data_IF_978115998643
#
_entry.id   IF_978115998643
#
_cell.length_a   1.000
_cell.length_b   1.000
_cell.length_c   1.000
_cell.angle_alpha   90.00
_cell.angle_beta   90.00
_cell.angle_gamma   90.00
#
_symmetry.space_group_name_H-M   'P 1'
#
loop_
_entity.id
_entity.type
_entity.pdbx_description
1 polymer ?
#
# COMPACT_ATOMS: atom_id res chain seq x y z
N UNK A 1 -13.34 -2.81 -7.03
CA UNK A 1 -13.65 -2.56 -5.55
C UNK A 1 -15.29 -3.03 -5.86
N UNK A 2 -15.65 -2.74 -4.47
CA UNK A 2 -17.27 -4.03 -4.51
C UNK A 2 -17.98 -2.70 -4.43
N UNK A 3 -17.56 -1.37 -4.02
CA UNK A 3 -18.33 -0.17 -3.73
C UNK A 3 -19.32 -0.17 -2.50
N UNK A 4 -18.98 -1.10 -1.54
CA UNK A 4 -19.92 -1.66 -0.47
C UNK A 4 -18.68 -1.42 1.17
N UNK A 5 -17.87 -0.78 1.01
CA UNK A 5 -16.46 -0.52 2.51
C UNK A 5 -15.86 0.66 1.79
N UNK A 6 -16.03 1.65 3.05
CA UNK A 6 -14.75 2.60 3.01
C UNK A 6 -14.07 2.98 4.06
N UNK A 7 -12.44 3.40 4.16
CA UNK A 7 -11.90 3.24 4.95
C UNK A 7 -11.53 4.69 4.69
N UNK A 8 -11.24 4.99 6.34
CA UNK A 8 -11.40 6.53 6.30
C UNK A 8 -9.61 6.71 7.41
N UNK A 9 -8.72 7.52 7.04
CA UNK A 9 -8.18 8.04 8.18
C UNK A 9 -7.87 8.98 9.02
N UNK A 10 -7.53 8.98 9.70
CA UNK A 10 -7.48 10.23 10.47
C UNK A 10 -6.22 10.70 11.49
N UNK A 11 -6.29 12.13 11.77
CA UNK A 11 -4.71 12.86 12.87
C UNK A 11 -5.49 11.91 14.07
N UNK A 12 -6.14 11.06 14.50
CA UNK A 12 -6.69 10.25 16.12
C UNK A 12 -5.77 8.64 16.22
N UNK A 13 -4.89 8.99 14.85
CA UNK A 13 -3.63 7.54 14.61
C UNK A 13 -4.38 6.37 14.29
N UNK A 14 -5.41 6.44 14.01
CA UNK A 14 -6.10 5.44 13.29
C UNK A 14 -6.41 5.51 12.45
N UNK A 15 -7.05 4.43 11.18
CA UNK A 15 -7.81 4.18 10.17
C UNK A 15 -8.87 3.14 10.31
N UNK A 16 -10.17 3.71 10.23
CA UNK A 16 -11.57 3.20 10.34
C UNK A 16 -11.78 2.49 9.02
N UNK A 17 -12.54 1.27 9.21
CA UNK A 17 -12.84 0.73 7.97
C UNK A 17 -14.72 0.66 8.23
N UNK A 18 -15.38 0.89 7.12
CA UNK A 18 -16.82 1.11 7.31
C UNK A 18 -17.58 0.20 6.50
N UNK A 19 -19.06 -0.27 6.76
CA UNK A 19 -19.75 -1.30 5.84
C UNK A 19 -20.47 -0.05 5.55
N UNK A 20 -20.57 0.02 4.01
CA UNK A 20 -21.67 1.19 3.32
C UNK A 20 -22.44 0.47 2.37
N UNK A 21 -22.87 -0.40 2.53
CA UNK A 21 -23.66 -1.43 1.70
C UNK A 21 -24.73 -0.73 1.51
N UNK A 22 -25.28 -0.87 3.00
CA UNK A 22 -26.19 0.57 3.17
C UNK A 22 -26.02 2.13 3.76
N UNK A 23 -26.23 2.65 2.57
CA UNK A 23 -25.53 4.21 2.36
C UNK A 23 -25.84 5.17 3.59
N UNK A 24 -27.17 4.49 4.19
CA UNK A 24 -28.09 5.65 4.81
C UNK A 24 -27.34 5.21 6.46
N UNK A 25 -26.72 3.69 6.54
CA UNK A 25 -26.92 3.38 7.80
C UNK A 25 -25.63 2.60 7.59
N UNK A 26 -24.28 3.61 7.46
CA UNK A 26 -23.00 2.96 7.58
C UNK A 26 -22.51 2.13 8.92
N UNK A 27 -21.88 1.23 9.45
CA UNK A 27 -21.92 0.62 9.84
C UNK A 27 -20.27 0.63 10.38
N UNK A 28 -19.29 0.89 11.51
CA UNK A 28 -17.89 0.70 12.15
C UNK A 28 -17.63 -0.56 12.03
N UNK A 29 -17.12 -1.59 11.00
CA UNK A 29 -16.40 -2.86 10.94
C UNK A 29 -15.15 -2.59 11.92
N UNK A 30 -13.99 -1.87 11.47
CA UNK A 30 -12.69 -1.87 12.11
C UNK A 30 -11.77 -1.08 12.50
N UNK A 31 -11.01 -0.99 13.61
CA UNK A 31 -10.41 0.35 13.90
C UNK A 31 -9.13 0.05 13.67
N UNK A 32 -8.45 0.43 12.58
CA UNK A 32 -6.98 0.08 12.28
C UNK A 32 -5.64 0.51 12.65
N UNK A 33 -5.29 0.46 13.82
CA UNK A 33 -4.19 1.09 14.94
C UNK A 33 -2.96 1.79 14.25
N UNK A 34 -2.32 2.68 14.33
CA UNK A 34 -1.33 3.54 13.88
C UNK A 34 -0.29 4.33 14.85
N UNK A 35 0.49 4.14 14.87
CA UNK A 35 1.37 5.77 16.25
C UNK A 35 1.61 6.86 15.59
N UNK A 36 0.63 7.24 14.65
CA UNK A 36 0.96 8.76 14.10
C UNK A 36 -0.46 8.74 13.27
N UNK A 37 -0.42 9.75 12.25
CA UNK A 37 -1.94 10.27 11.36
C UNK A 37 -1.86 9.18 10.41
N UNK A 38 -2.97 8.79 9.75
CA UNK A 38 -2.89 7.73 8.42
C UNK A 38 -3.45 8.54 7.57
N UNK A 39 -2.62 9.19 6.38
CA UNK A 39 -2.84 10.15 5.38
C UNK A 39 -3.53 9.21 3.94
N UNK A 40 -1.96 8.15 4.22
CA UNK A 40 -1.67 7.49 3.21
C UNK A 40 -2.61 6.56 3.31
N UNK A 41 -3.66 5.74 1.87
CA UNK A 41 -4.37 4.83 2.03
C UNK A 41 -4.67 4.37 0.56
N UNK A 42 -4.94 3.46 0.62
CA UNK A 42 -5.16 2.44 -0.60
C UNK A 42 -6.09 1.17 -0.82
N UNK A 43 -6.98 0.58 -1.15
CA UNK A 43 -7.50 -0.93 -1.51
C UNK A 43 -6.89 -1.51 -2.81
N UNK A 44 -6.22 -2.63 -2.44
CA UNK A 44 -5.27 -3.01 -3.36
C UNK A 44 -6.70 -3.42 -4.60
N UNK A 45 -5.90 -3.20 -5.76
CA UNK A 45 -7.15 -3.02 -7.32
C UNK A 45 -7.21 -5.20 -7.56
N UNK A 46 -6.57 -5.80 -7.24
CA UNK A 46 -6.20 -7.52 -7.30
C UNK A 46 -7.08 -8.12 -6.66
N UNK A 47 -6.88 -7.62 -5.13
CA UNK A 47 -7.37 -8.33 -4.30
C UNK A 47 -8.32 -7.36 -2.82
N UNK A 48 -9.73 -7.87 -3.29
CA UNK A 48 -10.72 -7.37 -2.52
C UNK A 48 -10.86 -6.85 -1.15
N UNK A 49 -10.69 -7.92 -0.58
CA UNK A 49 -9.93 -7.56 1.31
C UNK A 49 -8.53 -7.09 1.54
N UNK A 50 -7.58 -7.00 0.37
CA UNK A 50 -6.77 -6.16 0.93
C UNK A 50 -6.69 -4.78 0.97
N UNK A 51 -6.09 -3.91 1.83
CA UNK A 51 -5.89 -2.60 2.42
C UNK A 51 -4.61 -2.11 2.66
N UNK A 52 -4.34 -1.55 2.02
CA UNK A 52 -2.94 -0.79 2.79
C UNK A 52 -3.17 0.76 3.48
N UNK A 53 -2.36 0.82 4.47
CA UNK A 53 -2.36 2.14 5.52
C UNK A 53 -0.72 2.88 5.64
N UNK A 54 -0.61 4.28 5.46
CA UNK A 54 0.60 4.11 5.81
C UNK A 54 0.91 5.23 6.70
N UNK A 55 1.51 5.38 8.14
CA UNK A 55 1.57 6.03 9.13
C UNK A 55 2.94 7.37 8.91
N UNK A 56 1.79 8.53 9.46
CA UNK A 56 2.63 9.85 10.08
C UNK A 56 4.10 9.25 10.39
N UNK A 57 4.49 11.04 10.77
CA UNK A 57 6.22 10.86 11.03
C UNK A 57 6.55 10.27 12.44
N UNK A 58 5.89 10.50 12.96
CA UNK A 58 5.91 9.45 14.23
C UNK A 58 5.77 7.61 14.64
N UNK A 59 5.29 6.93 13.31
CA UNK A 59 4.94 6.00 12.99
C UNK A 59 5.80 5.19 12.10
N UNK A 60 5.56 5.92 10.95
CA UNK A 60 6.49 5.60 9.70
C UNK A 60 6.61 3.96 8.66
N UNK A 61 5.08 3.44 9.29
CA UNK A 61 4.75 2.20 8.87
C UNK A 61 4.04 2.13 7.68
N UNK A 62 4.36 1.02 6.45
CA UNK A 62 3.11 0.85 5.79
C UNK A 62 2.34 -0.22 6.33
N UNK A 63 1.53 -0.42 6.50
CA UNK A 63 0.52 -1.77 7.33
C UNK A 63 -0.32 -2.42 6.28
N UNK A 64 -0.57 -3.47 5.96
CA UNK A 64 -1.14 -4.52 5.16
C UNK A 64 -2.58 -5.03 5.75
N UNK A 65 -3.48 -4.43 5.68
CA UNK A 65 -4.86 -5.49 6.33
C UNK A 65 -5.15 -6.44 5.95
N UNK A 66 -6.30 -7.56 6.19
CA UNK A 66 -7.16 -7.94 5.68
C UNK A 66 -8.84 -7.38 6.65
N UNK A 67 -9.48 -7.07 5.45
CA UNK A 67 -10.15 -6.06 5.49
C UNK A 67 -11.65 -6.60 5.11
N UNK A 68 -12.12 -8.14 5.72
CA UNK A 68 -12.72 -9.02 5.77
C UNK A 68 -12.46 -9.39 7.85
N UNK A 69 -11.80 -9.29 8.05
CA UNK A 69 -11.74 -9.90 9.37
C UNK A 69 -10.80 -8.56 10.68
N UNK A 70 -10.48 -7.81 9.64
CA UNK A 70 -9.95 -6.75 10.40
C UNK A 70 -8.02 -7.12 10.93
N UNK A 71 -7.67 -8.06 10.41
CA UNK A 71 -6.45 -8.68 10.65
C UNK A 71 -5.21 -7.54 10.16
N UNK A 72 -4.07 -7.34 10.60
CA UNK A 72 -3.22 -7.13 10.48
C UNK A 72 -2.34 -7.93 9.58
N UNK A 73 -1.82 -7.89 8.34
CA UNK A 73 -1.24 -9.41 7.89
C UNK A 73 0.20 -9.20 7.72
N UNK A 74 0.83 -7.66 7.34
CA UNK A 74 2.17 -7.39 7.68
C UNK A 74 2.54 -5.94 7.66
N UNK A 75 3.36 -5.05 8.56
CA UNK A 75 4.10 -4.40 8.74
C UNK A 75 5.36 -4.09 8.65
N UNK A 76 5.59 -3.03 7.52
CA UNK A 76 6.93 -2.57 6.72
C UNK A 76 7.05 -1.36 7.24
N UNK A 77 8.29 -1.03 7.74
CA UNK A 77 9.03 0.34 8.40
C UNK A 77 9.77 0.64 7.64
N UNK A 78 9.29 2.25 7.20
CA UNK A 78 10.43 3.32 6.01
C UNK A 78 10.60 4.13 7.16
N UNK A 79 12.22 5.03 6.05
CA UNK A 79 12.44 5.92 6.88
C UNK A 79 11.88 7.20 6.87
N UNK A 80 10.62 7.31 6.08
CA UNK A 80 9.68 8.49 6.12
C UNK A 80 8.58 8.23 6.73
N UNK A 81 8.07 9.51 6.85
CA UNK A 81 6.60 10.18 6.73
C UNK A 81 5.90 9.52 5.24
N UNK A 82 5.03 8.46 5.70
CA UNK A 82 4.47 8.25 4.39
C UNK A 82 3.12 8.69 4.15
N UNK A 83 3.26 9.37 2.80
CA UNK A 83 2.03 10.88 1.97
C UNK A 83 1.04 10.08 0.94
N UNK A 84 1.06 9.23 0.70
CA UNK A 84 0.51 8.84 -0.34
C UNK A 84 1.03 6.73 -0.52
N UNK A 85 0.40 6.13 -1.12
CA UNK A 85 0.49 4.63 -1.46
C UNK A 85 -0.28 4.34 -2.78
N UNK A 86 0.11 3.82 -3.78
CA UNK A 86 -0.87 3.51 -5.03
C UNK A 86 0.19 1.93 -5.29
N UNK A 87 -1.26 1.27 -5.79
CA UNK A 87 -0.60 -0.05 -6.03
C UNK A 87 -0.59 0.16 -8.04
N UNK A 88 0.10 -1.02 -7.93
CA UNK A 88 -0.15 -1.06 -9.68
C UNK A 88 -0.61 -1.85 -10.34
N UNK A 89 -1.62 -1.46 -11.07
CA UNK A 89 -3.09 -2.34 -11.51
C UNK A 89 -2.13 -3.37 -12.41
N UNK A 90 -0.79 -3.74 -12.98
CA UNK A 90 -0.21 -4.20 -14.14
C UNK A 90 0.41 -5.45 -13.29
N UNK A 91 1.25 -4.96 -12.03
CA UNK A 91 2.38 -5.54 -11.34
C UNK A 91 2.01 -6.04 -10.08
N UNK A 92 2.52 -7.05 -9.56
CA UNK A 92 2.44 -6.75 -7.79
C UNK A 92 3.81 -6.10 -6.93
N UNK A 93 3.34 -4.57 -6.89
CA UNK A 93 4.03 -3.75 -6.75
C UNK A 93 3.15 -2.33 -6.25
N UNK A 94 3.85 -1.86 -4.83
CA UNK A 94 3.36 -1.07 -4.86
C UNK A 94 4.40 0.44 -4.44
N UNK A 95 4.22 1.82 -4.77
CA UNK A 95 4.49 2.62 -4.20
C UNK A 95 4.11 3.58 -3.29
N UNK A 96 5.47 3.88 -2.47
CA UNK A 96 5.03 4.94 -1.24
C UNK A 96 5.80 5.84 -1.97
N UNK A 97 5.25 7.42 -1.44
CA UNK A 97 5.89 8.77 -1.18
C UNK A 97 6.03 9.09 0.35
N UNK A 98 7.25 9.90 0.30
CA UNK A 98 7.39 10.56 1.91
C UNK A 98 7.53 11.82 1.29
N UNK A 99 6.97 12.26 2.99
CA UNK A 99 7.32 13.57 3.77
C UNK A 99 8.63 13.63 4.42
N UNK A 100 8.03 14.08 5.64
CA UNK A 100 9.41 14.27 6.24
C UNK A 100 10.15 12.35 7.06
N UNK A 101 11.13 12.99 6.61
CA UNK A 101 12.09 11.66 6.73
C UNK A 101 13.53 11.52 7.73
N UNK A 102 14.58 10.37 7.58
CA UNK A 102 15.28 10.34 8.10
C UNK A 102 16.46 11.06 7.54
N UNK A 103 17.64 12.03 8.11
CA UNK A 103 18.55 12.99 7.58
C UNK A 103 19.55 12.33 6.77
N UNK A 104 20.19 11.34 7.53
CA UNK A 104 21.70 10.37 6.95
C UNK A 104 20.99 9.89 5.50
N UNK A 105 19.69 9.52 5.19
CA UNK A 105 19.26 8.75 3.85
C UNK A 105 17.72 9.11 3.41
N UNK A 106 18.01 10.36 3.06
CA UNK A 106 16.41 11.10 2.96
C UNK A 106 16.22 10.33 1.08
N UNK A 107 14.80 10.21 1.19
CA UNK A 107 14.63 9.54 -0.09
C UNK A 107 12.89 10.23 0.06
N UNK A 108 12.14 10.40 -1.22
CA UNK A 108 10.82 10.80 -1.69
C UNK A 108 9.67 9.94 -1.93
N UNK A 109 10.78 8.80 -2.54
CA UNK A 109 9.68 7.71 -3.47
C UNK A 109 10.28 5.92 -3.21
N UNK A 110 9.80 5.50 -3.33
CA UNK A 110 10.01 3.91 -3.39
C UNK A 110 9.02 3.00 -3.84
N UNK A 111 10.02 1.97 -4.47
CA UNK A 111 8.40 0.92 -5.51
C UNK A 111 9.33 -0.08 -4.58
N UNK A 112 8.06 -0.92 -3.93
CA UNK A 112 8.24 -2.59 -3.46
C UNK A 112 7.72 -3.32 -4.35
N UNK A 113 8.00 -4.37 -4.29
CA UNK A 113 6.98 -5.65 -4.66
C UNK A 113 6.76 -6.03 -3.33
N UNK A 114 5.23 -6.82 -3.98
CA UNK A 114 4.44 -7.17 -2.86
C UNK A 114 4.15 -8.64 -2.76
N UNK A 115 3.95 -9.85 -2.06
CA UNK A 115 4.12 -9.49 -0.69
C UNK A 115 5.41 -8.98 0.19
N UNK A 116 6.65 -9.44 -0.01
CA UNK A 116 7.88 -9.53 -0.07
C UNK A 116 8.27 -7.99 0.75
N UNK A 117 7.55 -7.11 0.11
CA UNK A 117 8.23 -5.65 0.41
C UNK A 117 9.86 -5.58 0.07
N UNK A 118 10.39 -6.05 -0.94
CA UNK A 118 11.57 -5.85 -1.59
C UNK A 118 12.15 -4.67 -2.74
N UNK A 119 12.99 -3.80 -2.34
CA UNK A 119 12.55 -2.20 -2.62
C UNK A 119 13.21 -3.00 -4.20
N UNK A 120 12.30 -2.07 -5.22
CA UNK A 120 12.64 -2.02 -6.84
C UNK A 120 13.01 -0.93 -7.09
N UNK A 121 12.84 -0.14 -6.50
CA UNK A 121 13.09 1.48 -6.72
C UNK A 121 13.35 2.57 -5.42
N UNK A 122 14.41 2.71 -5.66
CA UNK A 122 14.41 4.11 -4.50
C UNK A 122 14.80 5.90 -5.07
N UNK A 123 14.07 6.12 -5.28
CA UNK A 123 14.49 8.09 -5.18
C UNK A 123 14.49 8.89 -4.49
N UNK A 124 16.11 8.86 -3.99
CA UNK A 124 16.91 9.89 -2.80
C UNK A 124 16.48 11.33 -3.05
N UNK A 125 16.31 12.18 -2.08
CA UNK A 125 16.35 13.22 -2.45
C UNK A 125 16.87 14.55 -1.34
N UNK A 126 17.00 15.45 -1.24
CA UNK A 126 17.44 16.36 -0.23
C UNK A 126 16.64 16.47 1.14
N UNK A 127 17.01 16.91 2.47
CA UNK A 127 16.54 16.43 3.39
C UNK A 127 15.55 17.37 3.93
N UNK A 128 15.37 18.34 2.86
CA UNK A 128 14.21 19.34 3.09
C UNK A 128 12.71 19.24 1.99
N UNK A 129 13.10 18.21 1.15
CA UNK A 129 11.91 18.33 0.53
C UNK A 129 11.83 16.62 0.92
N UNK A 130 9.83 17.53 0.75
CA UNK A 130 8.64 16.23 0.81
C UNK A 130 7.64 16.42 -0.39
N UNK A 131 7.43 15.52 -0.43
CA UNK A 131 5.98 15.25 -1.51
C UNK A 131 4.89 15.15 -0.40
N UNK A 132 3.81 16.46 -0.45
CA UNK A 132 2.28 16.49 0.26
C UNK A 132 1.55 15.32 -0.61
N UNK A 133 1.38 15.18 -1.60
CA UNK A 133 0.21 14.38 -1.97
C UNK A 133 0.88 13.73 -3.33
N UNK A 134 0.25 12.77 -4.06
CA UNK A 134 0.27 12.46 -5.28
C UNK A 134 -1.06 11.48 -6.04
N UNK A 135 -0.79 11.43 -7.66
CA UNK A 135 -1.62 11.20 -8.22
C UNK A 135 -1.03 9.90 -9.27
N UNK A 136 -1.85 9.05 -9.83
CA UNK A 136 -1.58 7.93 -10.54
C UNK A 136 -2.05 8.72 -11.62
N UNK A 137 -1.19 8.22 -12.71
CA UNK A 137 -1.70 9.01 -14.11
C UNK A 137 -2.56 8.06 -14.76
N UNK A 138 -3.67 8.36 -15.69
CA UNK A 138 -4.75 7.70 -15.91
C UNK A 138 -4.30 6.71 -16.75
N UNK A 139 -3.10 6.33 -17.36
CA UNK A 139 -2.51 5.10 -18.47
C UNK A 139 -1.94 4.56 -17.18
N UNK A 140 -1.83 4.61 -15.70
CA UNK A 140 -1.38 3.60 -14.58
C UNK A 140 0.15 3.52 -15.13
N UNK A 141 0.88 4.33 -15.99
CA UNK A 141 2.51 4.25 -16.13
C UNK A 141 3.75 4.62 -14.93
N UNK A 142 2.72 6.04 -14.39
CA UNK A 142 3.45 6.83 -13.79
C UNK A 142 2.83 8.03 -12.88
N UNK A 143 3.46 8.30 -11.95
CA UNK A 143 3.07 8.89 -10.88
C UNK A 143 3.50 10.54 -10.67
N UNK A 144 2.22 11.24 -10.24
CA UNK A 144 2.13 13.25 -9.87
C UNK A 144 2.64 13.33 -8.86
N UNK A 145 3.58 13.96 -8.36
CA UNK A 145 3.85 14.12 -7.02
C UNK A 145 3.94 15.55 -6.58
N UNK A 146 3.27 16.44 -6.04
CA UNK A 146 3.26 17.76 -5.81
C UNK A 146 4.37 17.97 -4.57
N UNK A 147 5.37 19.16 -4.49
CA UNK A 147 6.17 18.89 -3.32
C UNK A 147 5.96 20.14 -2.72
N UNK A 148 7.03 20.26 -1.09
CA UNK A 148 6.90 21.68 -0.91
C UNK A 148 7.95 22.49 -1.44
N UNK A 149 8.56 22.67 -2.26
CA UNK A 149 9.74 23.70 -3.36
C UNK A 149 8.87 23.93 -4.41
N UNK A 150 7.53 24.26 -4.58
CA UNK A 150 6.78 25.10 -5.21
C UNK A 150 7.00 23.82 -6.63
N UNK A 151 6.97 22.86 -6.81
CA UNK A 151 7.51 21.71 -7.65
C UNK A 151 6.60 20.79 -8.19
N UNK A 152 5.84 20.00 -9.49
CA UNK A 152 5.37 19.31 -9.68
C UNK A 152 5.99 18.12 -10.24
N UNK A 153 6.24 17.13 -9.91
CA UNK A 153 7.59 16.23 -10.64
C UNK A 153 6.54 14.70 -11.53
N UNK A 154 7.68 14.16 -12.43
CA UNK A 154 6.49 12.98 -13.16
C UNK A 154 7.13 11.85 -12.54
N UNK A 155 7.27 11.07 -12.32
CA UNK A 155 7.81 9.78 -12.23
C UNK A 155 7.04 8.36 -13.38
N UNK A 156 7.84 8.20 -13.87
CA UNK A 156 7.82 6.94 -14.78
C UNK A 156 8.33 5.94 -14.36
N UNK A 157 7.14 4.83 -14.07
CA UNK A 157 7.56 3.80 -12.73
C UNK A 157 6.82 2.30 -13.10
N UNK A 158 5.96 2.56 -14.09
CA UNK A 158 5.80 0.98 -15.24
C UNK A 158 5.95 1.41 -16.38
N UNK A 159 6.31 -0.10 -16.93
CA UNK A 159 6.25 -0.10 -18.38
C UNK A 159 5.13 -0.60 -18.67
N UNK A 160 4.46 -0.42 -19.95
CA UNK A 160 3.37 -1.05 -20.46
C UNK A 160 4.23 -2.54 -21.31
N UNK A 161 4.51 -2.32 -21.36
CA UNK A 161 5.67 -3.95 -21.99
C UNK A 161 4.70 -5.26 -21.34
N UNK A 162 4.05 -5.87 -22.15
CA UNK A 162 3.62 -7.32 -21.65
C UNK A 162 4.98 -7.74 -21.93
N UNK A 163 5.89 -7.90 -21.00
CA UNK A 163 6.74 -9.31 -20.78
C UNK A 163 5.68 -10.32 -20.69
N UNK A 164 5.50 -11.64 -21.87
CA UNK A 164 5.34 -12.94 -21.19
C UNK A 164 6.05 -13.72 -20.06
N UNK A 165 5.26 -13.49 -19.20
CA UNK A 165 6.11 -14.24 -17.98
C UNK A 165 5.88 -15.66 -18.16
N UNK A 166 7.12 -15.79 -18.76
CA UNK A 166 7.55 -17.16 -18.99
C UNK A 166 8.17 -17.76 -17.38
N UNK A 167 7.36 -18.47 -16.89
CA UNK A 167 7.41 -19.62 -15.90
C UNK A 167 7.40 -18.85 -14.57
N UNK A 168 6.26 -18.59 -13.73
CA UNK A 168 6.34 -18.07 -12.05
C UNK A 168 7.22 -19.43 -11.51
N UNK A 169 8.50 -19.36 -11.30
CA UNK A 169 9.14 -20.42 -10.33
C UNK A 169 9.78 -19.15 -9.23
N UNK A 170 9.36 -19.65 -8.03
CA UNK A 170 9.68 -19.12 -6.40
C UNK A 170 8.75 -17.20 -6.07
N UNK A 171 7.94 -17.40 -5.12
CA UNK A 171 8.01 -18.22 -3.40
C UNK A 171 6.73 -18.38 -2.86
N UNK A 172 6.49 -19.74 -1.91
CA UNK A 172 5.30 -19.68 -1.54
C UNK A 172 4.85 -18.94 -0.31
N UNK A 173 4.46 -17.96 -1.14
CA UNK A 173 3.83 -16.71 -0.21
C UNK A 173 2.26 -16.62 -1.15
N UNK A 174 1.58 -16.62 -0.35
CA UNK A 174 0.15 -16.55 -1.38
C UNK A 174 -0.11 -15.09 -1.36
N UNK A 175 -1.33 -14.10 -1.86
CA UNK A 175 -1.63 -12.95 -1.98
C UNK A 175 -1.59 -12.19 -0.85
N UNK A 176 -1.84 -13.03 0.11
CA UNK A 176 -2.17 -12.17 1.58
C UNK A 176 -0.75 -12.30 2.39
N UNK A 177 0.05 -13.40 2.13
CA UNK A 177 1.53 -13.20 2.34
C UNK A 177 1.48 -14.32 4.36
N UNK A 178 -0.13 -14.76 3.49
CA UNK A 178 -0.74 -15.61 5.01
C UNK A 178 -1.15 -16.66 4.65
N UNK A 179 -1.03 -17.97 4.78
CA UNK A 179 -1.52 -19.07 4.66
C UNK A 179 -2.72 -19.76 5.17
N UNK A 180 -3.19 -19.04 5.84
CA UNK A 180 -3.95 -19.16 6.71
C UNK A 180 -5.27 -18.37 6.56
N UNK A 181 -5.13 -17.23 6.22
CA UNK A 181 -5.49 -15.68 5.09
C UNK A 181 -6.22 -16.07 3.93
N UNK A 182 -4.80 -16.59 3.10
CA UNK A 182 -5.36 -17.30 1.91
C UNK A 182 -6.05 -18.89 1.34
N UNK A 183 -6.06 -19.65 2.67
CA UNK A 183 -6.97 -20.43 2.66
C UNK A 183 -8.30 -20.22 3.04
N UNK A 184 -8.61 -19.17 3.91
CA UNK A 184 -9.83 -18.63 4.04
C UNK A 184 -10.84 -18.39 2.95
N UNK A 185 -9.85 -17.32 2.49
CA UNK A 185 -10.09 -16.41 1.34
C UNK A 185 -10.07 -17.54 0.12
N UNK A 186 -10.18 -19.02 0.13
CA UNK A 186 -10.68 -20.00 -0.81
C UNK A 186 -9.24 -20.33 -1.69
N UNK A 187 -8.10 -19.72 -1.37
CA UNK A 187 -6.92 -20.08 -2.31
C UNK A 187 -5.96 -21.19 -1.84
N UNK A 188 -6.28 -22.02 -2.51
CA UNK A 188 -5.16 -23.56 -2.03
C UNK A 188 -3.98 -23.19 -2.36
N UNK A 189 -3.17 -23.23 -1.23
CA UNK A 189 -1.49 -23.68 -2.13
C UNK A 189 -1.81 -25.55 -2.26
N UNK A 190 -1.68 -25.75 -3.84
CA UNK A 190 -1.69 -27.11 -4.24
C UNK A 190 -0.33 -27.27 -3.94
N UNK A 191 -0.14 -27.79 -2.81
CA UNK A 191 1.47 -28.42 -1.92
C UNK A 191 1.65 -29.03 -1.39
N UNK A 192 0.78 -29.42 -0.24
CA UNK A 192 0.86 -30.48 0.94
C UNK A 192 -0.09 -31.32 0.97
N UNK A 193 0.05 -32.54 0.51
CA UNK A 193 -0.64 -33.57 0.84
C UNK A 193 -0.24 -34.39 2.43
N UNK A 194 -0.67 -33.74 3.50
CA UNK A 194 -0.30 -34.63 4.55
C UNK A 194 -1.11 -36.08 4.56
N UNK A 195 -0.47 -36.79 4.72
CA UNK A 195 -0.31 -38.26 4.48
C UNK A 195 -0.47 -38.67 6.06
#
# INVERSE_FOLDING_TARGET
>A
MNNTEVAIGANDNCCTVWDITDKFKPSLKFILPHSAAVKAMAYCPWTKSLLVTGGGTKDRNIRFWHTSSGTLLSSHYTKGQVTSLHWSIFRKEIVATYGFGDSDSPLILAKYSYPNMAPLLIVPASPSLRILSASTSPNNDSICVATNDSTVRMYKLWNLSHELISNPIGLGSGIYGSSLIDLHEGMGHTGDTIR
#
